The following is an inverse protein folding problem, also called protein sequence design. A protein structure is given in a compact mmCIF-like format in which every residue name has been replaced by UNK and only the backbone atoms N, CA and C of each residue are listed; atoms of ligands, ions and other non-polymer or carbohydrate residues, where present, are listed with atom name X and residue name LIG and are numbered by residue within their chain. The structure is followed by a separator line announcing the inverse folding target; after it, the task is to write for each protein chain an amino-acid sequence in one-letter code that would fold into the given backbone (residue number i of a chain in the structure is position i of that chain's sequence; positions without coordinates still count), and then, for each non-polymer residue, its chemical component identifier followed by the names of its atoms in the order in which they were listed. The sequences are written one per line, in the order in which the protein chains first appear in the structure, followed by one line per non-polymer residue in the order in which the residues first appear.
data_IF_606627032083
#
_entry.id   IF_606627032083
#
_cell.length_a   1.000
_cell.length_b   1.000
_cell.length_c   1.000
_cell.angle_alpha   90.00
_cell.angle_beta   90.00
_cell.angle_gamma   90.00
#
_symmetry.space_group_name_H-M   'P 1'
#
loop_
_entity.id
_entity.type
_entity.pdbx_description
1 polymer ?
#
# COMPACT_ATOMS: atom_id res chain seq x y z
N UNK A 1 7.24 9.09 31.07
CA UNK A 1 7.16 9.87 29.69
C UNK A 1 5.96 8.98 29.49
N UNK A 2 4.78 10.07 28.66
CA UNK A 2 3.71 9.44 28.01
C UNK A 2 4.29 8.56 26.64
N UNK A 3 3.47 7.41 26.59
CA UNK A 3 4.61 6.40 25.15
C UNK A 3 3.39 7.13 23.92
N UNK A 4 3.94 7.68 22.83
CA UNK A 4 3.74 7.90 21.11
C UNK A 4 2.44 7.45 21.19
N UNK A 5 1.82 7.91 20.51
CA UNK A 5 0.13 7.75 19.71
C UNK A 5 0.48 6.76 18.91
N UNK A 6 1.44 6.75 17.93
CA UNK A 6 1.68 6.18 17.19
C UNK A 6 2.19 4.95 17.42
N UNK A 7 3.12 4.62 18.39
CA UNK A 7 3.24 3.31 19.21
C UNK A 7 2.33 2.18 19.52
N UNK A 8 1.19 3.15 20.03
CA UNK A 8 -0.17 2.20 20.49
C UNK A 8 -1.10 1.99 19.20
N UNK A 9 -1.24 3.01 18.38
CA UNK A 9 -1.67 2.31 17.04
C UNK A 9 -0.85 1.62 16.16
N UNK A 10 0.60 1.41 16.00
CA UNK A 10 1.12 0.36 15.91
C UNK A 10 1.22 -1.01 16.47
N UNK A 11 0.93 -0.88 17.16
CA UNK A 11 0.67 -2.48 18.80
C UNK A 11 -0.90 -2.52 18.58
N UNK A 12 -1.28 -1.93 18.37
CA UNK A 12 -2.98 -1.68 18.06
C UNK A 12 -3.21 -2.64 16.18
N UNK A 13 -2.27 -2.76 15.52
CA UNK A 13 -2.32 -2.94 14.30
C UNK A 13 -3.08 -4.51 14.02
N UNK A 14 -4.31 -4.48 13.76
CA UNK A 14 -5.75 -5.78 13.99
C UNK A 14 -4.90 -6.80 12.94
N UNK A 15 -5.04 -8.06 14.06
CA UNK A 15 -4.81 -9.08 12.86
C UNK A 15 -5.58 -9.68 11.62
N UNK A 16 -6.91 -9.13 11.60
CA UNK A 16 -8.02 -9.07 10.26
C UNK A 16 -7.48 -8.45 9.44
N UNK A 17 -7.13 -7.15 9.82
CA UNK A 17 -5.57 -6.28 8.71
C UNK A 17 -4.85 -7.33 8.08
N UNK A 18 -4.03 -8.37 8.72
CA UNK A 18 -3.20 -9.34 8.10
C UNK A 18 -3.86 -10.39 7.37
N UNK A 19 -4.83 -10.56 7.81
CA UNK A 19 -5.75 -11.67 7.39
C UNK A 19 -6.47 -11.67 6.05
N UNK A 20 -7.32 -10.31 6.23
CA UNK A 20 -7.94 -9.55 5.49
C UNK A 20 -7.09 -9.33 3.88
N UNK A 21 -5.59 -8.82 4.04
CA UNK A 21 -5.00 -8.71 2.89
C UNK A 21 -4.03 -10.24 2.17
N UNK A 22 -4.41 -10.97 3.23
CA UNK A 22 -4.12 -12.19 2.76
C UNK A 22 -5.24 -13.30 1.70
N UNK A 23 -6.26 -12.57 2.06
CA UNK A 23 -7.58 -12.74 1.58
C UNK A 23 -7.72 -12.47 0.47
N UNK A 24 -7.50 -11.02 0.13
CA UNK A 24 -7.44 -9.95 -1.31
C UNK A 24 -6.64 -10.59 -2.66
N UNK A 25 -5.27 -11.17 -1.60
CA UNK A 25 -4.18 -11.84 -2.07
C UNK A 25 -4.50 -13.21 -2.73
N UNK A 26 -5.39 -14.37 -2.01
CA UNK A 26 -6.18 -15.55 -2.26
C UNK A 26 -6.87 -14.47 -3.49
N UNK A 27 -8.05 -14.17 -3.47
CA UNK A 27 -8.85 -13.88 -4.21
C UNK A 27 -8.43 -13.23 -5.71
N UNK A 28 -6.90 -12.97 -5.35
CA UNK A 28 -6.09 -12.73 -6.71
C UNK A 28 -5.47 -14.10 -7.22
N UNK A 29 -6.38 -15.36 -6.99
CA UNK A 29 -6.50 -16.69 -7.93
C UNK A 29 -7.08 -15.84 -8.81
N UNK A 30 -5.90 -15.89 -10.32
CA UNK A 30 -6.43 -16.28 -11.39
C UNK A 30 -7.52 -17.41 -11.80
N UNK A 31 -8.44 -17.07 -12.31
CA UNK A 31 -9.15 -18.64 -12.27
C UNK A 31 -8.54 -19.63 -12.99
N UNK A 32 -8.96 -20.69 -12.68
CA UNK A 32 -8.88 -22.17 -13.65
C UNK A 32 -9.70 -21.88 -14.81
N UNK A 33 -9.55 -21.45 -15.69
CA UNK A 33 -9.50 -21.13 -17.04
C UNK A 33 -8.11 -21.53 -18.09
N UNK A 34 -7.95 -22.86 -18.19
CA UNK A 34 -7.07 -23.49 -19.57
C UNK A 34 -7.15 -22.43 -20.94
N UNK A 35 -5.90 -22.42 -21.23
CA UNK A 35 -6.21 -21.34 -22.91
C UNK A 35 -6.31 -20.12 -22.91
N UNK A 36 -6.07 -18.93 -21.74
CA UNK A 36 -5.66 -17.79 -22.34
C UNK A 36 -3.95 -17.30 -22.36
N UNK A 37 -3.19 -17.04 -23.50
CA UNK A 37 -1.78 -16.76 -23.69
C UNK A 37 -1.47 -15.18 -23.57
N UNK A 38 -1.76 -14.48 -22.56
CA UNK A 38 -1.42 -13.39 -22.31
C UNK A 38 -1.43 -12.71 -20.89
N UNK A 39 -0.66 -11.91 -20.28
CA UNK A 39 0.30 -11.51 -21.01
C UNK A 39 1.02 -10.76 -19.91
N UNK A 40 1.66 -11.56 -18.75
CA UNK A 40 2.53 -10.95 -17.32
C UNK A 40 3.59 -12.57 -17.08
N UNK A 41 4.93 -11.41 -17.12
CA UNK A 41 5.74 -12.96 -17.75
C UNK A 41 6.19 -12.71 -16.07
N UNK A 42 6.62 -14.26 -15.62
CA UNK A 42 7.24 -14.82 -14.51
C UNK A 42 7.99 -14.25 -13.82
N UNK A 43 9.09 -13.61 -14.05
CA UNK A 43 9.97 -12.55 -13.27
C UNK A 43 9.29 -11.38 -12.81
N UNK A 44 8.63 -10.70 -13.45
CA UNK A 44 7.91 -9.27 -13.50
C UNK A 44 6.82 -10.29 -12.06
N UNK A 45 6.17 -11.41 -12.29
CA UNK A 45 4.65 -11.42 -10.64
C UNK A 45 5.78 -11.83 -9.59
N UNK A 46 6.85 -12.44 -9.92
CA UNK A 46 7.94 -12.55 -8.61
C UNK A 46 8.83 -11.23 -8.44
N UNK A 47 9.05 -10.35 -9.21
CA UNK A 47 9.55 -9.06 -8.53
C UNK A 47 8.43 -8.35 -7.76
N UNK A 48 7.28 -8.53 -8.30
CA UNK A 48 6.28 -8.06 -7.41
C UNK A 48 5.94 -8.56 -5.96
N UNK A 49 5.90 -10.01 -5.99
CA UNK A 49 5.83 -10.97 -4.87
C UNK A 49 6.97 -10.37 -3.72
N UNK A 50 8.24 -10.20 -4.25
CA UNK A 50 9.25 -9.94 -3.22
C UNK A 50 9.40 -8.84 -2.76
N UNK A 51 8.67 -7.62 -3.90
CA UNK A 51 8.77 -6.25 -3.45
C UNK A 51 7.75 -6.12 -2.18
N UNK A 52 6.14 -6.54 -2.19
CA UNK A 52 5.28 -6.32 -1.22
C UNK A 52 5.73 -7.18 -0.65
N UNK A 53 6.81 -8.10 0.05
CA UNK A 53 7.54 -8.74 1.47
C UNK A 53 8.29 -7.92 1.69
N UNK A 54 9.08 -7.12 0.81
CA UNK A 54 10.02 -6.24 1.28
C UNK A 54 8.89 -4.87 2.27
N UNK A 55 8.46 -4.17 1.77
CA UNK A 55 7.35 -3.21 2.66
C UNK A 55 6.57 -3.73 3.63
N UNK A 56 5.90 -4.85 3.45
CA UNK A 56 5.17 -5.67 4.87
C UNK A 56 6.40 -5.68 5.71
N UNK A 57 7.07 -6.07 5.51
CA UNK A 57 8.40 -6.15 6.56
C UNK A 57 9.16 -5.18 7.30
N UNK A 58 8.47 -3.84 6.21
CA UNK A 58 9.40 -2.78 7.03
C UNK A 58 10.56 -2.19 6.11
N UNK A 59 11.43 -3.04 5.52
CA UNK A 59 12.45 -2.99 5.28
C UNK A 59 13.19 -1.86 4.02
N UNK A 60 14.24 -2.12 3.70
CA UNK A 60 15.00 -0.82 2.67
C UNK A 60 14.75 -1.39 1.62
N UNK A 61 14.70 -0.26 0.31
CA UNK A 61 14.40 -1.03 -1.05
C UNK A 61 15.19 -1.62 -1.21
N UNK A 62 16.62 -1.13 -0.74
CA UNK A 62 18.11 -1.54 -1.56
C UNK A 62 18.48 -3.22 -0.71
N UNK A 63 17.50 -3.85 0.38
CA UNK A 63 17.55 -4.91 0.78
C UNK A 63 17.23 -5.92 -0.50
N UNK A 64 16.66 -5.33 -1.53
CA UNK A 64 16.03 -6.44 -2.91
C UNK A 64 17.68 -6.69 -3.91
N UNK A 65 18.18 -5.52 -3.74
CA UNK A 65 19.92 -5.71 -4.88
C UNK A 65 20.94 -6.06 -3.75
N UNK A 66 20.83 -5.54 -2.48
CA UNK A 66 21.81 -5.64 -1.55
C UNK A 66 22.09 -7.74 -1.28
N UNK A 67 20.77 -8.12 -0.98
CA UNK A 67 20.91 -8.97 -0.40
C UNK A 67 19.74 -10.02 -0.95
N UNK A 68 18.60 -10.10 -1.32
CA UNK A 68 17.89 -10.91 -1.71
C UNK A 68 18.14 -11.23 -3.08
N UNK A 69 18.25 -10.59 -4.19
CA UNK A 69 18.96 -11.31 -5.79
C UNK A 69 20.17 -11.92 -5.15
N UNK A 70 21.33 -11.36 -4.87
CA UNK A 70 22.71 -12.72 -4.28
C UNK A 70 22.44 -13.81 -3.96
N UNK A 71 21.69 -13.86 -2.46
CA UNK A 71 20.96 -15.05 -2.06
C UNK A 71 20.26 -16.41 -2.91
N UNK A 72 18.92 -14.91 -3.47
CA UNK A 72 18.37 -16.32 -4.60
C UNK A 72 19.13 -16.61 -5.57
N UNK A 73 19.76 -16.12 -6.26
CA UNK A 73 20.69 -16.47 -7.41
C UNK A 73 21.49 -17.43 -6.89
N UNK A 74 22.48 -17.16 -5.91
CA UNK A 74 23.35 -18.34 -5.60
C UNK A 74 22.95 -19.39 -4.57
N UNK A 75 21.45 -19.64 -4.11
CA UNK A 75 21.23 -20.23 -3.82
C UNK A 75 20.37 -21.58 -5.11
N UNK A 76 20.16 -20.96 -5.74
CA UNK A 76 19.69 -21.60 -7.14
C UNK A 76 20.75 -21.82 -7.83
N UNK A 77 21.93 -21.83 -8.33
CA UNK A 77 23.29 -21.94 -8.39
C UNK A 77 23.47 -23.42 -7.57
N UNK A 78 23.57 -23.38 -6.28
CA UNK A 78 24.10 -24.58 -5.41
C UNK A 78 22.63 -25.69 -5.94
N UNK A 79 21.74 -25.30 -5.26
CA UNK A 79 20.37 -26.29 -5.41
C UNK A 79 20.41 -27.13 -7.16
N UNK A 80 20.24 -26.08 -7.73
CA UNK A 80 19.61 -26.92 -9.50
C UNK A 80 20.58 -27.04 -10.33
N UNK A 81 21.88 -26.11 -10.23
CA UNK A 81 23.25 -26.27 -10.78
C UNK A 81 23.49 -25.27 -11.34
N UNK A 82 24.87 -24.94 -12.25
CA UNK A 82 25.04 -23.70 -12.84
C UNK A 82 24.50 -23.23 -13.87
N UNK A 83 24.17 -21.96 -14.26
CA UNK A 83 23.48 -21.44 -15.04
C UNK A 83 21.69 -21.58 -15.33
N UNK A 84 21.34 -22.19 -13.96
CA UNK A 84 20.22 -22.32 -13.66
C UNK A 84 19.54 -20.69 -13.10
N UNK A 85 20.45 -19.98 -12.54
CA UNK A 85 20.49 -19.02 -12.47
C UNK A 85 19.94 -17.64 -13.09
N UNK A 86 20.25 -17.77 -14.37
CA UNK A 86 20.20 -16.87 -15.45
C UNK A 86 18.55 -16.63 -15.61
N UNK A 87 18.01 -17.63 -15.24
CA UNK A 87 15.95 -17.32 -15.81
C UNK A 87 16.40 -16.33 -14.53
N UNK A 88 16.36 -16.54 -13.28
CA UNK A 88 16.17 -15.38 -12.31
C UNK A 88 16.88 -14.14 -12.14
N UNK A 89 17.71 -14.29 -12.93
CA UNK A 89 18.80 -13.21 -13.39
C UNK A 89 17.64 -11.70 -14.25
N UNK A 90 16.72 -12.01 -14.79
CA UNK A 90 15.75 -11.36 -15.00
C UNK A 90 14.92 -10.96 -14.28
N UNK A 91 15.08 -11.01 -12.90
CA UNK A 91 13.83 -10.56 -11.99
C UNK A 91 14.70 -9.54 -11.47
N UNK A 92 13.75 -7.73 -11.76
CA UNK A 92 14.52 -6.50 -11.53
C UNK A 92 13.91 -6.96 -9.85
N UNK A 93 14.94 -6.41 -8.91
CA UNK A 93 14.70 -5.93 -7.81
C UNK A 93 15.81 -4.65 -7.13
N UNK A 94 15.63 -3.71 -7.92
CA UNK A 94 17.19 -2.48 -7.73
C UNK A 94 16.23 -1.93 -6.58
N UNK A 95 16.93 -1.11 -6.33
CA UNK A 95 15.98 0.02 -5.19
C UNK A 95 15.10 1.13 -6.04
N UNK A 96 15.47 1.56 -7.29
CA UNK A 96 14.49 1.92 -8.28
C UNK A 96 13.70 1.46 -8.28
N UNK A 97 13.79 0.37 -8.99
CA UNK A 97 12.50 -1.38 -8.72
C UNK A 97 11.52 -1.01 -7.83
N UNK A 98 12.36 -1.89 -6.65
CA UNK A 98 11.50 -1.87 -5.41
C UNK A 98 10.71 -0.30 -5.17
N UNK A 99 11.29 0.49 -4.98
CA UNK A 99 10.78 1.75 -4.76
C UNK A 99 9.54 2.16 -6.00
N UNK A 100 9.32 2.28 -6.95
CA UNK A 100 8.60 2.38 -8.14
C UNK A 100 7.51 1.03 -7.62
N UNK A 101 7.63 -0.07 -7.73
CA UNK A 101 6.96 -0.98 -7.57
C UNK A 101 5.93 -1.00 -5.81
N UNK A 102 6.42 -0.83 -5.05
CA UNK A 102 5.89 -0.05 -3.73
C UNK A 102 4.85 1.15 -4.35
N UNK A 103 5.22 1.75 -5.28
CA UNK A 103 4.53 3.22 -5.07
C UNK A 103 3.33 2.49 -6.20
N UNK A 104 3.51 1.49 -6.80
CA UNK A 104 2.40 0.85 -8.06
C UNK A 104 1.15 -0.25 -7.05
N UNK A 105 1.86 -1.27 -6.22
CA UNK A 105 0.82 -1.67 -5.18
C UNK A 105 0.16 -0.18 -3.93
N UNK A 106 1.13 0.23 -3.53
CA UNK A 106 0.17 1.44 -2.53
C UNK A 106 -0.87 2.18 -3.55
N UNK A 107 -0.60 2.54 -4.71
CA UNK A 107 -1.73 2.81 -6.00
C UNK A 107 -2.76 1.93 -6.09
N UNK A 108 -2.73 0.50 -5.93
CA UNK A 108 -3.87 0.24 -5.98
C UNK A 108 -4.80 -0.37 -4.68
N UNK A 109 -3.66 -0.40 -3.89
CA UNK A 109 -4.78 -0.44 -2.40
C UNK A 109 -5.39 1.01 -2.00
N UNK A 110 -4.58 2.05 -2.46
CA UNK A 110 -5.68 3.13 -2.37
C UNK A 110 -6.84 3.19 -2.97
N UNK A 111 -6.78 3.09 -4.45
CA UNK A 111 -8.06 2.67 -5.23
C UNK A 111 -8.66 1.49 -4.70
N UNK A 112 -8.32 0.62 -4.37
CA UNK A 112 -9.67 0.02 -3.30
C UNK A 112 -10.08 -0.04 -2.10
N UNK A 113 -9.55 0.96 -1.34
CA UNK A 113 -10.20 1.74 -0.65
C UNK A 113 -11.12 2.81 -0.86
N UNK A 114 -10.54 3.62 -1.78
CA UNK A 114 -11.47 4.40 -2.22
C UNK A 114 -13.01 3.90 -2.85
N UNK A 115 -12.70 2.39 -3.59
CA UNK A 115 -13.78 2.07 -3.94
C UNK A 115 -14.90 1.18 -3.07
N UNK A 116 -14.40 1.03 -1.91
CA UNK A 116 -15.18 0.36 -0.78
C UNK A 116 -15.66 1.46 0.13
N UNK A 117 -15.31 2.86 0.05
CA UNK A 117 -15.53 4.37 0.30
C UNK A 117 -17.02 4.53 -0.34
N UNK A 118 -17.10 4.77 -1.37
CA UNK A 118 -17.51 5.25 -2.58
C UNK A 118 -19.01 4.21 -2.22
N UNK A 119 -18.69 2.85 -2.01
CA UNK A 119 -20.16 1.88 -1.42
C UNK A 119 -20.75 2.14 0.03
N UNK A 120 -19.85 2.54 1.03
CA UNK A 120 -20.18 2.91 2.56
C UNK A 120 -21.39 3.57 2.06
N UNK A 121 -22.57 3.83 2.77
CA UNK A 121 -23.92 5.06 2.70
C UNK A 121 -23.47 5.81 3.97
N UNK A 122 -21.97 5.73 4.68
CA UNK A 122 -21.17 6.70 5.41
C UNK A 122 -20.19 6.38 5.63
N UNK A 123 -19.16 7.73 5.35
CA UNK A 123 -18.12 7.83 5.76
C UNK A 123 -17.53 9.04 6.79
N UNK A 124 -16.42 8.56 7.04
CA UNK A 124 -15.67 9.86 8.00
C UNK A 124 -14.21 9.49 7.88
N UNK A 125 -13.64 11.38 7.52
CA UNK A 125 -12.60 11.16 7.62
C UNK A 125 -11.71 12.04 8.50
N UNK A 126 -10.39 11.26 9.09
CA UNK A 126 -9.84 11.90 10.07
C UNK A 126 -8.27 12.08 10.02
N UNK A 127 -7.80 13.35 10.07
CA UNK A 127 -6.40 13.53 9.91
C UNK A 127 -5.62 13.52 11.13
N UNK A 128 -4.64 13.26 11.19
CA UNK A 128 -3.61 13.48 12.45
C UNK A 128 -1.87 13.96 11.85
N UNK A 129 -1.74 15.24 12.69
CA UNK A 129 -0.39 15.58 11.72
C UNK A 129 0.48 15.33 13.17
N UNK A 130 2.09 15.07 12.65
CA UNK A 130 3.16 15.07 13.52
C UNK A 130 3.97 15.48 13.07
N UNK A 131 4.89 16.81 13.66
CA UNK A 131 5.70 17.46 13.36
C UNK A 131 7.09 16.80 14.00
N UNK A 132 8.21 16.55 12.68
CA UNK A 132 9.03 16.18 12.79
C UNK A 132 10.05 16.81 13.75
N UNK A 133 11.78 16.66 14.59
CA UNK A 133 12.28 17.29 14.62
C UNK A 133 12.99 18.63 13.72
N UNK A 134 12.87 18.32 12.60
CA UNK A 134 13.26 19.36 11.04
C UNK A 134 12.33 20.15 11.08
N UNK A 135 10.88 20.44 12.22
CA UNK A 135 10.11 20.97 11.62
C UNK A 135 9.09 20.51 10.53
N UNK A 136 9.19 19.78 9.44
CA UNK A 136 8.69 19.08 8.48
C UNK A 136 6.97 18.67 9.68
N UNK A 137 6.07 19.22 9.02
CA UNK A 137 4.54 18.61 9.42
C UNK A 137 4.14 17.71 8.71
N UNK A 138 3.94 16.33 8.99
CA UNK A 138 3.84 14.91 8.06
C UNK A 138 2.16 14.86 8.62
N UNK A 139 1.80 15.34 7.60
CA UNK A 139 -0.09 14.93 8.09
C UNK A 139 -0.52 13.04 7.59
N UNK A 140 -1.06 12.94 8.44
CA UNK A 140 -1.47 11.48 7.77
C UNK A 140 -3.26 11.44 7.84
N UNK A 141 -3.81 10.62 6.83
CA UNK A 141 -5.19 11.09 6.20
C UNK A 141 -5.79 9.70 6.86
N UNK A 142 -7.06 9.57 7.38
CA UNK A 142 -7.74 8.06 7.33
C UNK A 142 -8.87 8.46 7.05
N UNK A 143 -9.51 7.17 6.87
CA UNK A 143 -11.17 7.58 6.05
C UNK A 143 -11.47 6.05 7.33
N UNK A 144 -12.63 6.14 7.67
CA UNK A 144 -13.32 4.93 8.91
C UNK A 144 -14.95 5.29 7.63
N UNK A 145 -15.24 4.14 6.88
CA UNK A 145 -16.66 3.50 6.80
C UNK A 145 -16.93 2.29 6.73
N UNK A 146 -18.34 1.91 6.25
CA UNK A 146 -18.84 0.96 7.08
C UNK A 146 -18.70 -0.23 5.59
N UNK A 147 -18.00 -1.08 6.14
CA UNK A 147 -17.65 -1.98 4.89
C UNK A 147 -18.12 -3.72 5.31
N UNK A 148 -19.38 -4.32 4.92
CA UNK A 148 -20.27 -5.19 5.35
C UNK A 148 -20.52 -4.28 6.55
N UNK A 149 -21.03 -5.40 8.03
CA UNK A 149 -21.81 -4.82 9.18
C UNK A 149 -21.19 -4.39 10.11
N UNK A 150 -19.70 -3.75 9.54
CA UNK A 150 -18.45 -3.66 10.67
C UNK A 150 -17.87 -2.22 10.14
N UNK A 151 -17.64 -1.27 11.08
CA UNK A 151 -16.55 0.08 11.06
C UNK A 151 -15.26 -0.56 10.20
N UNK A 152 -14.78 0.30 8.92
CA UNK A 152 -13.23 -0.32 8.75
C UNK A 152 -12.75 0.83 8.57
N UNK A 153 -11.19 1.09 9.73
CA UNK A 153 -10.66 2.40 9.32
C UNK A 153 -9.15 1.67 8.37
N UNK A 154 -8.81 2.49 7.57
CA UNK A 154 -7.73 2.63 6.73
C UNK A 154 -6.81 3.96 6.54
N UNK A 155 -5.92 3.58 5.92
CA UNK A 155 -4.73 4.81 5.78
C UNK A 155 -5.66 5.17 4.07
N UNK A 156 -5.62 6.39 3.67
CA UNK A 156 -6.50 7.07 3.18
C UNK A 156 -5.08 8.15 2.17
N UNK A 157 -4.27 8.64 2.92
CA UNK A 157 -3.45 9.42 2.19
C UNK A 157 -1.56 9.32 2.89
N UNK A 158 -0.97 9.75 3.00
CA UNK A 158 0.29 10.21 4.12
C UNK A 158 1.23 11.02 2.99
N UNK A 159 1.43 12.55 3.24
CA UNK A 159 2.03 13.38 3.09
C UNK A 159 3.02 14.20 3.85
N UNK A 160 3.92 14.94 3.75
CA UNK A 160 4.61 16.21 4.31
C UNK A 160 4.01 17.47 4.21
N UNK A 161 3.95 18.12 4.59
CA UNK A 161 3.36 19.68 4.24
C UNK A 161 4.17 20.71 4.32
N UNK A 162 4.44 21.33 3.08
CA UNK A 162 5.28 22.86 3.56
C UNK A 162 5.39 23.58 5.00
N UNK A 163 4.10 23.73 5.37
CA UNK A 163 3.85 24.26 6.17
C UNK A 163 2.54 23.10 7.51
N UNK A 164 2.27 23.45 8.77
CA UNK A 164 1.75 22.93 9.58
C UNK A 164 0.10 24.04 9.70
N UNK A 165 -0.29 24.37 8.82
CA UNK A 165 -1.41 25.53 9.06
C UNK A 165 -3.02 24.52 8.75
N UNK A 166 -3.50 25.09 9.55
CA UNK A 166 -5.15 24.96 9.20
C UNK A 166 -5.31 24.61 7.98
N UNK A 167 -4.99 26.06 7.19
CA UNK A 167 -5.28 26.17 5.63
C UNK A 167 -4.98 24.67 4.51
N UNK A 168 -3.09 24.54 5.04
CA UNK A 168 -2.49 23.74 4.27
C UNK A 168 -3.53 22.51 4.70
N UNK A 169 -3.85 21.89 5.39
CA UNK A 169 -4.67 20.84 6.01
C UNK A 169 -5.74 20.75 5.13
N UNK A 170 -6.57 21.87 5.69
CA UNK A 170 -7.84 21.63 4.44
C UNK A 170 -7.56 21.55 3.18
N UNK A 171 -6.66 22.73 2.60
CA UNK A 171 -6.63 22.28 1.24
C UNK A 171 -6.51 21.15 0.43
N UNK A 172 -5.06 20.36 2.11
CA UNK A 172 -4.94 19.17 1.43
C UNK A 172 -5.77 18.00 0.72
N UNK A 173 -6.85 18.11 1.89
CA UNK A 173 -7.56 17.22 2.02
C UNK A 173 -8.88 17.36 1.05
N UNK A 174 -9.21 19.09 0.59
CA UNK A 174 -9.92 18.92 -0.49
C UNK A 174 -9.59 18.63 -1.83
N UNK A 175 -8.50 19.38 -1.76
CA UNK A 175 -7.26 18.44 -3.14
C UNK A 175 -7.12 17.07 -3.40
N UNK A 176 -7.51 16.24 -1.66
CA UNK A 176 -7.86 14.50 -2.23
C UNK A 176 -8.69 14.04 -2.74
N UNK A 177 -9.95 15.15 -1.59
CA UNK A 177 -11.74 15.08 -2.11
C UNK A 177 -12.03 14.93 -3.55
N UNK A 178 -11.80 15.68 -4.20
CA UNK A 178 -12.00 16.19 -5.37
C UNK A 178 -11.12 15.82 -6.55
N UNK A 179 -10.07 15.44 -6.21
CA UNK A 179 -9.17 14.27 -7.29
C UNK A 179 -9.46 12.78 -7.34
N UNK A 180 -10.58 12.52 -6.01
CA UNK A 180 -11.54 11.47 -6.44
C UNK A 180 -12.95 11.32 -6.90
N UNK A 181 -13.37 12.33 -6.55
CA UNK A 181 -14.95 12.91 -6.20
C UNK A 181 -15.08 13.12 -7.75
N UNK A 182 -14.29 13.26 -8.47
CA UNK A 182 -14.62 13.15 -9.84
C UNK A 182 -14.81 11.52 -10.97
N UNK A 183 -14.65 9.94 -9.66
CA UNK A 183 -15.08 9.42 -9.58
C UNK A 183 -16.12 8.76 -8.50
N UNK A 184 -16.83 9.88 -7.82
CA UNK A 184 -17.68 9.35 -6.83
C UNK A 184 -18.22 10.40 -7.01
N UNK A 185 -19.83 9.49 -7.63
CA UNK A 185 -21.27 9.91 -8.38
C UNK A 185 -21.95 10.43 -7.08
N UNK A 186 -22.12 11.58 -7.41
CA UNK A 186 -22.92 12.43 -6.13
C UNK A 186 -23.96 11.37 -5.41
N UNK A 187 -24.13 11.04 -3.95
CA UNK A 187 -25.51 11.00 -3.72
C UNK A 187 -25.28 11.98 -2.04
N UNK A 188 -26.29 13.00 -1.68
CA UNK A 188 -26.61 14.52 -1.13
C UNK A 188 -26.66 13.85 0.40
N UNK A 189 -26.05 15.02 1.06
CA UNK A 189 -26.81 15.47 2.15
C UNK A 189 -27.76 16.56 1.59
N UNK A 190 -28.99 16.07 2.12
CA UNK A 190 -29.97 16.85 1.96
C UNK A 190 -30.23 18.07 3.31
N UNK A 191 -29.88 18.98 3.65
CA UNK A 191 -30.25 19.85 4.54
C UNK A 191 -31.48 20.32 5.10
N UNK A 192 -31.73 19.79 6.14
CA UNK A 192 -33.85 20.20 6.27
C UNK A 192 -33.27 21.31 7.43
#
# INVERSE_FOLDING_TARGET
MRPNRLEVHLKQQDPTLVLKTKESLKRMRLDKSESYHTGVSQHLKASFEITFRIAKHKKPHTIGEELIKPCVLKATQIILGEGTEQKIQSISLSNNTVKRRINDIAAVIKSHIINKVKLSPFFAISCDESTDIINCAQLIVYVRYIGGDIIQEEILNSQCLTAGTTSDILNSISNFIEKNDQTVSKNSCSEN
#
